data_IF_334237475754
#
_entry.id   IF_334237475754
#
_cell.length_a   1.000
_cell.length_b   1.000
_cell.length_c   1.000
_cell.angle_alpha   90.00
_cell.angle_beta   90.00
_cell.angle_gamma   90.00
#
_symmetry.space_group_name_H-M   'P 1'
#
loop_
_entity.id
_entity.type
_entity.pdbx_description
1 polymer ?
#
# COMPACT_ATOMS: atom_id res chain seq x y z
N UNK A 1 34.15 21.50 3.21
CA UNK A 1 33.82 19.97 3.29
C UNK A 1 32.21 20.11 2.69
N UNK A 2 31.70 19.47 1.50
CA UNK A 2 30.84 19.84 0.76
C UNK A 2 30.02 19.03 1.14
N UNK A 3 28.87 18.68 2.34
CA UNK A 3 27.80 18.52 3.14
C UNK A 3 26.93 19.32 2.43
N UNK A 4 26.09 19.10 1.38
CA UNK A 4 24.15 18.79 1.62
C UNK A 4 23.75 18.63 -0.55
N UNK A 5 23.30 17.79 -0.59
CA UNK A 5 21.90 17.63 0.25
C UNK A 5 21.59 15.45 0.07
N UNK A 6 21.02 15.40 1.01
CA UNK A 6 20.25 13.84 1.21
C UNK A 6 18.82 14.44 0.57
N UNK A 7 18.54 15.32 -0.14
CA UNK A 7 16.79 15.99 -0.48
C UNK A 7 16.85 16.34 -1.82
N UNK A 8 16.46 15.01 -2.50
CA UNK A 8 16.48 15.21 -4.05
C UNK A 8 16.25 13.75 -4.54
N UNK A 9 15.38 13.07 -3.48
CA UNK A 9 14.21 12.33 -4.41
C UNK A 9 13.20 12.98 -5.60
N UNK A 10 13.55 13.05 -6.48
CA UNK A 10 13.42 14.31 -7.50
C UNK A 10 11.94 14.10 -7.74
N UNK A 11 11.27 15.02 -8.39
CA UNK A 11 9.65 14.79 -9.20
C UNK A 11 9.42 13.36 -9.78
N UNK A 12 10.59 13.28 -10.42
CA UNK A 12 11.02 12.27 -11.43
C UNK A 12 10.48 10.44 -11.09
N UNK A 13 10.77 10.54 -9.73
CA UNK A 13 10.88 9.45 -9.36
C UNK A 13 9.73 8.62 -8.40
N UNK A 14 9.15 9.69 -8.14
CA UNK A 14 7.44 10.13 -7.44
C UNK A 14 6.71 9.81 -8.60
N UNK A 15 7.00 10.27 -9.87
CA UNK A 15 5.56 9.90 -11.22
C UNK A 15 5.90 8.57 -11.00
N UNK A 16 7.06 8.13 -11.59
CA UNK A 16 7.53 6.55 -11.97
C UNK A 16 6.83 5.96 -10.78
N UNK A 17 6.88 6.10 -9.35
CA UNK A 17 6.52 5.54 -8.29
C UNK A 17 4.62 4.67 -8.58
N UNK A 18 4.30 6.37 -8.44
CA UNK A 18 2.33 6.72 -8.76
C UNK A 18 2.34 5.87 -9.95
N UNK A 19 2.80 5.68 -11.06
CA UNK A 19 2.70 4.71 -12.46
C UNK A 19 2.36 3.69 -12.01
N UNK A 20 3.45 3.52 -11.07
CA UNK A 20 3.55 1.94 -10.82
C UNK A 20 2.65 1.56 -10.22
N UNK A 21 2.26 2.00 -9.10
CA UNK A 21 1.24 2.07 -8.10
C UNK A 21 -0.17 2.02 -8.58
N UNK A 22 -0.84 2.74 -9.35
CA UNK A 22 -1.67 2.81 -10.50
C UNK A 22 -2.16 1.19 -10.64
N UNK A 23 -0.75 0.96 -11.14
CA UNK A 23 -0.86 -0.91 -12.00
C UNK A 23 -0.75 -1.79 -10.90
N UNK A 24 -0.91 -1.53 -9.68
CA UNK A 24 -1.00 -2.28 -8.87
C UNK A 24 -2.55 -2.55 -8.74
N UNK A 25 -2.38 -4.06 -8.91
CA UNK A 25 -3.71 -4.72 -9.16
C UNK A 25 -4.14 -5.01 -7.52
N UNK A 26 -5.43 -4.54 -7.16
CA UNK A 26 -5.67 -4.64 -5.46
C UNK A 26 -7.03 -5.49 -5.67
N UNK A 27 -7.78 -6.00 -6.98
CA UNK A 27 -9.25 -6.70 -6.94
C UNK A 27 -8.82 -8.41 -6.29
N UNK A 28 -8.02 -8.71 -6.69
CA UNK A 28 -7.58 -9.89 -5.87
C UNK A 28 -7.32 -9.72 -4.35
N UNK A 29 -7.34 -8.92 -3.63
CA UNK A 29 -7.25 -8.67 -1.78
C UNK A 29 -8.26 -8.53 -1.68
N UNK A 30 -9.09 -7.25 -2.23
CA UNK A 30 -10.66 -6.81 -2.32
C UNK A 30 -11.55 -8.13 -2.28
N UNK A 31 -11.51 -8.76 -3.22
CA UNK A 31 -12.43 -10.08 -3.55
C UNK A 31 -12.49 -11.40 -2.19
N UNK A 32 -10.90 -11.32 -1.86
CA UNK A 32 -10.44 -12.16 -0.81
C UNK A 32 -11.46 -11.68 0.28
N UNK A 33 -10.81 -10.51 0.85
CA UNK A 33 -11.09 -9.78 2.03
C UNK A 33 -12.35 -9.84 2.09
N UNK A 34 -13.46 -9.69 1.04
CA UNK A 34 -14.87 -9.33 1.38
C UNK A 34 -15.58 -10.86 1.30
N UNK A 35 -15.04 -11.60 0.89
CA UNK A 35 -15.53 -13.15 0.49
C UNK A 35 -16.13 -13.57 2.21
N UNK A 36 -17.26 -14.18 2.25
CA UNK A 36 -18.17 -14.60 2.94
C UNK A 36 -17.49 -15.33 3.93
N UNK A 37 -16.36 -16.22 3.85
CA UNK A 37 -15.82 -17.10 4.42
C UNK A 37 -14.55 -16.57 5.18
N UNK A 38 -14.16 -15.59 4.61
CA UNK A 38 -12.82 -15.19 5.55
C UNK A 38 -13.63 -14.66 6.89
N UNK A 39 -12.43 -14.76 7.91
CA UNK A 39 -12.39 -13.94 9.12
C UNK A 39 -12.77 -12.86 9.66
N UNK A 40 -12.59 -11.80 8.66
CA UNK A 40 -12.56 -10.42 8.83
C UNK A 40 -13.80 -9.96 8.34
N UNK A 41 -14.45 -10.14 7.76
CA UNK A 41 -16.28 -9.78 7.11
C UNK A 41 -16.60 -8.18 6.65
N UNK A 42 -15.38 -8.23 5.55
CA UNK A 42 -15.69 -7.03 5.65
C UNK A 42 -16.52 -6.46 4.07
N UNK A 43 -17.14 -5.39 4.15
CA UNK A 43 -18.04 -5.36 3.16
C UNK A 43 -17.14 -4.32 2.14
N UNK A 44 -17.71 -4.78 1.08
CA UNK A 44 -16.86 -4.61 -0.32
C UNK A 44 -16.70 -2.29 0.04
N UNK A 45 -17.37 -1.77 -0.05
CA UNK A 45 -17.29 0.09 0.50
C UNK A 45 -16.10 -0.04 1.60
N UNK A 46 -16.08 -1.24 2.57
CA UNK A 46 -14.98 -0.75 3.26
C UNK A 46 -13.69 -1.23 2.84
N UNK A 47 -13.64 -2.17 1.80
CA UNK A 47 -12.31 -2.65 1.28
C UNK A 47 -11.65 -2.00 0.16
N UNK A 48 -12.67 -0.91 -0.71
CA UNK A 48 -11.99 -0.45 -1.39
C UNK A 48 -11.50 0.85 -0.72
N UNK A 49 -12.55 1.82 0.29
CA UNK A 49 -12.15 2.70 1.78
C UNK A 49 -10.17 2.27 1.75
N UNK A 50 -9.97 1.18 2.13
CA UNK A 50 -8.77 0.73 2.97
C UNK A 50 -7.80 0.55 1.78
N UNK A 51 -8.54 -0.10 0.75
CA UNK A 51 -7.36 -0.10 -0.33
C UNK A 51 -6.52 1.39 -0.54
N UNK A 52 -7.32 2.45 -1.36
CA UNK A 52 -7.11 3.40 -1.17
C UNK A 52 -6.25 4.11 -0.41
N UNK A 53 -6.40 4.15 1.25
CA UNK A 53 -5.91 4.53 1.79
C UNK A 53 -4.56 3.87 2.37
N UNK A 54 -4.30 2.23 2.38
CA UNK A 54 -3.21 1.75 1.66
C UNK A 54 -2.36 2.00 0.42
N UNK A 55 -3.24 2.48 -0.53
CA UNK A 55 -2.23 3.55 -1.97
C UNK A 55 -1.47 4.56 -1.04
N UNK A 56 -2.04 5.25 -0.52
CA UNK A 56 -1.98 6.48 0.26
C UNK A 56 -0.34 6.83 1.24
N UNK A 57 -0.78 5.36 2.15
CA UNK A 57 0.15 4.77 2.77
C UNK A 57 1.39 4.58 2.12
N UNK A 58 1.61 3.88 1.22
CA UNK A 58 2.42 3.27 0.40
C UNK A 58 3.25 4.37 -0.56
N UNK A 59 2.36 5.84 -0.44
CA UNK A 59 2.89 7.18 -0.98
C UNK A 59 3.67 7.55 -0.17
N UNK A 60 3.41 7.90 0.86
CA UNK A 60 4.18 8.28 2.70
C UNK A 60 5.34 7.38 3.06
N UNK A 61 5.21 6.04 2.92
CA UNK A 61 6.58 5.62 2.93
C UNK A 61 7.63 6.11 2.13
N UNK A 62 7.01 5.79 1.14
CA UNK A 62 8.09 6.57 -0.73
C UNK A 62 8.91 7.32 -0.05
N UNK A 63 8.09 8.82 0.01
CA UNK A 63 8.52 10.10 0.47
C UNK A 63 9.25 10.26 1.41
N UNK A 64 8.55 9.42 2.73
CA UNK A 64 9.11 9.74 3.93
C UNK A 64 9.94 8.38 4.70
N UNK A 65 11.39 7.71 3.96
CA UNK A 65 11.70 6.48 4.15
C UNK A 65 12.27 6.46 5.87
N UNK A 66 12.33 7.34 5.64
CA UNK A 66 13.34 7.49 7.88
C UNK A 66 12.57 7.87 8.28
N UNK A 67 11.17 7.98 8.10
CA UNK A 67 9.90 8.32 9.53
C UNK A 67 9.40 6.45 9.61
N UNK A 68 9.10 6.60 11.03
CA UNK A 68 8.07 5.59 11.44
C UNK A 68 6.68 5.41 10.97
N UNK A 69 6.50 5.47 10.29
CA UNK A 69 5.14 5.46 10.15
C UNK A 69 4.70 4.17 10.30
N UNK A 70 3.67 4.17 11.48
CA UNK A 70 2.87 2.59 11.48
C UNK A 70 1.91 2.46 11.10
N UNK A 71 1.38 1.36 10.84
CA UNK A 71 -0.15 1.46 9.56
C UNK A 71 -1.21 1.39 10.86
N UNK A 72 -2.28 1.80 9.86
CA UNK A 72 -3.60 1.49 11.20
C UNK A 72 -4.45 0.53 10.88
N UNK A 73 -4.61 -0.78 12.04
CA UNK A 73 -4.99 -1.77 12.19
C UNK A 73 -5.58 -2.17 10.46
N UNK A 74 -6.34 -1.50 10.30
CA UNK A 74 -7.56 -1.34 8.34
C UNK A 74 -6.04 -1.96 7.56
N UNK A 75 -5.60 -0.90 7.43
CA UNK A 75 -4.25 -1.20 6.63
C UNK A 75 -3.17 -2.20 6.56
N UNK A 76 -2.82 -2.65 7.53
CA UNK A 76 -1.96 -3.74 8.13
C UNK A 76 -2.65 -4.75 8.16
N UNK A 77 -4.16 -4.87 8.78
CA UNK A 77 -4.87 -6.01 7.66
C UNK A 77 -5.03 -6.35 6.04
N UNK A 78 -4.94 -5.05 5.51
CA UNK A 78 -5.11 -5.70 4.15
C UNK A 78 -3.42 -5.71 3.86
N UNK A 79 -2.84 -5.59 4.62
CA UNK A 79 -1.09 -5.52 4.22
C UNK A 79 -1.01 -7.37 4.31
N UNK A 80 -1.33 -7.73 5.28
CA UNK A 80 -1.48 -9.19 5.42
C UNK A 80 -2.30 -9.67 4.38
N UNK A 81 -2.97 -9.42 3.72
CA UNK A 81 -4.14 -10.05 2.44
C UNK A 81 -2.92 -10.15 1.06
N UNK A 82 -2.57 -8.49 1.08
CA UNK A 82 -2.08 -8.35 -0.01
C UNK A 82 -0.41 -9.07 -0.07
N UNK A 83 0.11 -9.44 1.32
CA UNK A 83 2.10 -10.45 1.21
C UNK A 83 1.65 -11.68 1.04
N UNK A 84 0.32 -12.35 1.50
CA UNK A 84 -0.32 -13.64 1.55
C UNK A 84 -0.46 -14.10 0.01
N UNK A 85 -1.34 -13.10 -1.30
CA UNK A 85 -1.66 -12.91 -2.45
C UNK A 85 -0.12 -13.13 -3.13
N UNK A 86 0.76 -12.02 -2.93
CA UNK A 86 2.06 -12.25 -4.09
C UNK A 86 3.12 -12.57 -3.60
N UNK A 87 3.05 -13.39 -2.01
CA UNK A 87 3.90 -14.76 -1.91
C UNK A 87 3.89 -16.09 -2.42
N UNK A 88 2.25 -15.76 -2.89
CA UNK A 88 1.40 -17.66 -3.20
C UNK A 88 1.33 -17.59 -4.55
N UNK A 89 2.25 -16.78 -5.46
CA UNK A 89 1.90 -16.74 -6.95
C UNK A 89 3.45 -17.07 -7.17
N UNK A 90 4.53 -17.64 -7.00
CA UNK A 90 5.83 -17.66 -7.20
C UNK A 90 6.25 -18.77 -7.82
#
# INVERSE_FOLDING_TARGET
>A
MNHLPAIAKSATNLEEFQQKLAKLDLEPIIFKITHPKEDKGWTLEKADRVAELYKQFLTLMFLCPNAEVLPTTEIDDFWHYHILDTALRS
#
